data_IF_710487301291
#
_entry.id   IF_710487301291
#
_cell.length_a   1.000
_cell.length_b   1.000
_cell.length_c   1.000
_cell.angle_alpha   90.00
_cell.angle_beta   90.00
_cell.angle_gamma   90.00
#
_symmetry.space_group_name_H-M   'P 1'
#
loop_
_entity.id
_entity.type
_entity.pdbx_description
1 polymer ?
#
# COMPACT_ATOMS: atom_id res chain seq x y z
N UNK A 1 -13.65 3.62 -11.81
CA UNK A 1 -13.22 4.18 -10.07
C UNK A 1 -12.16 5.13 -9.94
N UNK A 2 -12.44 5.98 -8.90
CA UNK A 2 -11.23 6.88 -9.09
C UNK A 2 -10.97 6.51 -7.84
N UNK A 3 -9.60 7.27 -7.13
CA UNK A 3 -9.01 6.60 -5.57
C UNK A 3 -9.98 7.10 -4.75
N UNK A 4 -10.63 8.14 -5.00
CA UNK A 4 -11.84 8.60 -3.92
C UNK A 4 -12.78 7.98 -4.30
N UNK A 5 -13.36 7.42 -5.07
CA UNK A 5 -14.92 6.22 -5.17
C UNK A 5 -14.20 4.65 -4.88
N UNK A 6 -13.18 4.47 -4.66
CA UNK A 6 -12.32 3.48 -3.74
C UNK A 6 -12.65 3.93 -1.91
N UNK A 7 -11.92 4.85 -1.50
CA UNK A 7 -11.71 5.11 -0.38
C UNK A 7 -13.24 5.34 0.18
N UNK A 8 -14.66 6.01 -0.68
CA UNK A 8 -15.48 5.78 -0.05
C UNK A 8 -16.59 4.55 -0.06
N UNK A 9 -15.97 3.83 -1.03
CA UNK A 9 -16.53 1.85 -0.95
C UNK A 9 -15.64 1.54 0.25
N UNK A 10 -14.43 1.58 -0.07
CA UNK A 10 -14.08 0.94 1.41
C UNK A 10 -14.09 1.45 2.66
N UNK A 11 -15.00 2.72 3.37
CA UNK A 11 -14.91 3.24 4.40
C UNK A 11 -16.72 2.69 4.88
N UNK A 12 -17.28 2.10 3.96
CA UNK A 12 -18.32 1.29 4.21
C UNK A 12 -18.24 0.34 5.08
N UNK A 13 -16.67 -0.26 5.23
CA UNK A 13 -16.41 -1.74 5.72
C UNK A 13 -15.47 -1.20 6.49
N UNK A 14 -15.10 -0.38 7.34
CA UNK A 14 -14.41 0.30 8.34
C UNK A 14 -15.56 0.23 9.54
N UNK A 15 -14.98 -0.75 10.37
CA UNK A 15 -15.37 -1.00 11.73
C UNK A 15 -14.16 -1.23 12.86
N UNK A 16 -14.09 0.04 13.61
CA UNK A 16 -13.27 0.09 14.78
C UNK A 16 -13.21 1.33 15.97
N UNK A 17 -13.04 1.48 16.91
CA UNK A 17 -13.73 2.28 18.25
C UNK A 17 -12.98 3.59 17.31
N UNK A 18 -13.91 5.15 17.79
CA UNK A 18 -13.17 5.80 17.25
C UNK A 18 -12.12 6.63 17.89
N UNK A 19 -11.90 5.97 19.28
CA UNK A 19 -10.44 6.47 20.31
C UNK A 19 -9.41 6.20 19.52
N UNK A 20 -9.38 4.93 18.45
CA UNK A 20 -8.14 4.06 18.10
C UNK A 20 -8.45 4.69 16.27
N UNK A 21 -8.90 5.83 15.81
CA UNK A 21 -9.00 5.73 14.60
C UNK A 21 -7.69 5.60 13.55
N UNK A 22 -7.01 6.55 14.10
CA UNK A 22 -5.19 6.55 13.41
C UNK A 22 -4.65 5.53 13.65
N UNK A 23 -4.52 5.16 15.29
CA UNK A 23 -3.54 4.11 15.89
C UNK A 23 -3.89 2.34 14.66
N UNK A 24 -5.10 2.22 15.29
CA UNK A 24 -5.75 1.06 14.87
C UNK A 24 -4.98 0.48 13.03
N UNK A 25 -5.25 1.76 12.35
CA UNK A 25 -5.67 1.27 10.86
C UNK A 25 -4.35 0.95 10.50
N UNK A 26 -3.02 2.34 11.25
CA UNK A 26 -1.41 2.35 11.04
C UNK A 26 -0.86 1.36 10.90
N UNK A 27 -1.04 0.45 12.80
CA UNK A 27 -0.31 -0.33 12.91
C UNK A 27 -0.89 -1.61 12.06
N UNK A 28 -2.18 -1.91 11.48
CA UNK A 28 -2.86 -2.78 10.72
C UNK A 28 -1.88 -2.73 9.07
N UNK A 29 -2.40 -1.42 8.63
CA UNK A 29 -1.15 -1.18 7.37
C UNK A 29 0.50 -2.23 7.17
N UNK A 30 1.28 -1.76 8.95
CA UNK A 30 2.44 -2.03 8.49
C UNK A 30 2.54 -3.98 8.73
N UNK A 31 1.19 -4.35 9.76
CA UNK A 31 0.59 -5.66 9.02
C UNK A 31 0.65 -6.31 8.13
N UNK A 32 -0.13 -5.72 6.97
CA UNK A 32 -0.89 -6.19 5.74
C UNK A 32 0.66 -6.04 4.70
N UNK A 33 1.37 -4.73 4.75
CA UNK A 33 3.05 -4.75 4.34
C UNK A 33 4.01 -5.55 4.69
N UNK A 34 3.78 -5.92 5.83
CA UNK A 34 4.69 -7.54 5.93
C UNK A 34 4.09 -8.66 5.97
N UNK A 35 3.08 -8.96 5.70
CA UNK A 35 2.00 -10.16 5.06
C UNK A 35 2.53 -10.13 3.24
N UNK A 36 2.52 -8.85 2.53
CA UNK A 36 3.33 -8.92 1.03
C UNK A 36 4.53 -9.71 1.08
N UNK A 37 5.41 -8.93 1.86
CA UNK A 37 6.59 -9.25 2.26
C UNK A 37 6.71 -10.93 2.69
N UNK A 38 6.32 -11.49 3.50
CA UNK A 38 5.96 -12.85 3.64
C UNK A 38 5.62 -13.54 2.90
N UNK A 39 4.94 -13.41 1.92
CA UNK A 39 4.16 -13.74 0.77
C UNK A 39 5.32 -14.11 -0.29
N UNK A 40 6.39 -13.05 -0.93
CA UNK A 40 7.25 -13.31 -1.32
C UNK A 40 8.38 -14.65 -0.44
N UNK A 41 8.46 -14.23 0.59
CA UNK A 41 9.41 -15.30 0.90
C UNK A 41 8.85 -16.69 1.11
N UNK A 42 7.85 -17.19 1.22
CA UNK A 42 7.14 -18.10 1.21
C UNK A 42 7.82 -18.89 -0.25
N UNK A 43 7.20 -18.28 -1.52
CA UNK A 43 7.63 -18.03 -2.92
C UNK A 43 8.77 -18.53 -2.83
N UNK A 44 9.91 -17.94 -2.24
CA UNK A 44 11.24 -18.27 -2.62
C UNK A 44 12.04 -19.58 -1.51
N UNK A 45 11.14 -19.86 -0.24
CA UNK A 45 11.25 -20.76 -0.18
C UNK A 45 10.93 -22.26 0.41
N UNK A 46 9.64 -22.01 -0.33
CA UNK A 46 8.71 -23.48 -0.56
C UNK A 46 8.20 -24.03 -2.32
N UNK A 47 8.46 -22.91 -2.75
CA UNK A 47 8.18 -22.61 -4.09
C UNK A 47 9.03 -22.52 -5.20
N UNK A 48 10.25 -22.07 -4.88
CA UNK A 48 11.50 -22.24 -6.02
C UNK A 48 11.60 -20.67 -6.24
N UNK A 49 11.03 -19.87 -6.06
CA UNK A 49 10.93 -18.33 -6.78
C UNK A 49 12.12 -18.03 -6.91
N UNK A 50 12.98 -17.67 -7.72
CA UNK A 50 14.40 -16.78 -7.71
C UNK A 50 13.99 -15.23 -8.28
N UNK A 51 14.67 -14.32 -8.03
CA UNK A 51 14.82 -12.87 -8.83
C UNK A 51 14.92 -13.00 -10.20
N UNK A 52 13.74 -12.85 -10.58
CA UNK A 52 13.83 -12.59 -12.15
C UNK A 52 12.94 -13.40 -12.81
N UNK A 53 12.33 -14.92 -12.07
CA UNK A 53 11.34 -15.52 -12.51
C UNK A 53 10.07 -15.00 -12.21
N UNK A 54 9.00 -15.36 -13.60
CA UNK A 54 7.52 -15.29 -13.73
C UNK A 54 6.74 -15.59 -12.65
N UNK A 55 5.90 -14.68 -12.07
CA UNK A 55 4.84 -15.39 -11.15
C UNK A 55 3.67 -15.72 -11.68
N UNK A 56 3.74 -17.31 -11.36
CA UNK A 56 2.34 -17.82 -11.73
C UNK A 56 1.15 -17.21 -11.33
N UNK A 57 -0.11 -17.47 -11.87
CA UNK A 57 -1.19 -16.61 -11.74
C UNK A 57 -1.90 -16.85 -10.13
N UNK A 58 -1.55 -18.19 -9.65
CA UNK A 58 -2.41 -18.23 -8.51
C UNK A 58 -1.45 -17.20 -7.29
N UNK A 59 0.24 -17.37 -7.64
CA UNK A 59 1.15 -16.54 -7.01
C UNK A 59 1.13 -14.69 -6.83
N UNK A 60 0.45 -14.54 -8.27
CA UNK A 60 -0.18 -13.56 -8.43
C UNK A 60 -1.15 -12.76 -7.87
N UNK A 61 -2.25 -13.59 -7.55
CA UNK A 61 -3.53 -13.55 -7.28
C UNK A 61 -3.38 -13.81 -5.75
N UNK A 62 -2.41 -13.98 -5.06
CA UNK A 62 -2.08 -14.62 -3.50
C UNK A 62 -1.67 -12.94 -2.99
N UNK A 63 -0.75 -12.18 -3.80
CA UNK A 63 -0.05 -10.93 -3.92
C UNK A 63 -0.51 -9.79 -4.12
N UNK A 64 -1.10 -9.72 -4.84
CA UNK A 64 -2.72 -8.88 -5.22
C UNK A 64 -3.97 -8.65 -3.92
N UNK A 65 -4.04 -10.02 -3.29
CA UNK A 65 -4.99 -9.88 -2.49
C UNK A 65 -4.30 -9.43 -1.03
N UNK A 66 -3.06 -8.92 -0.65
CA UNK A 66 -1.99 -8.78 0.31
C UNK A 66 -2.08 -7.16 -0.01
N UNK A 67 -1.85 -6.60 -0.97
CA UNK A 67 -1.78 -5.48 -1.40
C UNK A 67 -2.86 -4.88 -1.60
N UNK A 68 -3.93 -5.56 -1.81
CA UNK A 68 -5.62 -4.99 -1.76
C UNK A 68 -5.81 -4.41 -0.14
N UNK A 69 -4.82 -5.16 1.03
CA UNK A 69 -5.53 -4.92 2.11
C UNK A 69 -4.45 -4.12 2.49
N UNK A 70 -3.17 -3.86 2.41
CA UNK A 70 -2.63 -2.53 1.76
C UNK A 70 -3.49 -1.50 1.86
N UNK A 71 -3.67 -1.15 0.29
CA UNK A 71 -4.54 -0.06 -0.21
C UNK A 71 -5.72 0.12 0.60
N UNK A 72 -6.47 -1.21 1.40
CA UNK A 72 -7.67 -0.30 2.42
C UNK A 72 -6.74 0.02 3.72
N UNK A 73 -6.11 -0.29 3.90
CA UNK A 73 -5.50 0.47 5.47
C UNK A 73 -5.02 2.06 4.97
N UNK A 74 -4.63 1.94 3.68
CA UNK A 74 -3.85 3.17 3.25
C UNK A 74 -5.61 4.40 3.16
N UNK A 75 -6.49 3.85 2.38
CA UNK A 75 -7.90 4.74 1.97
C UNK A 75 -8.23 4.60 3.47
N UNK A 76 -8.44 4.15 4.43
CA UNK A 76 -9.26 4.46 5.44
C UNK A 76 -8.44 5.44 6.60
N UNK A 77 -6.33 5.24 6.64
CA UNK A 77 -6.06 6.29 7.39
C UNK A 77 -6.01 7.65 6.93
N UNK A 78 -5.95 7.50 5.37
CA UNK A 78 -5.96 8.69 4.78
C UNK A 78 -7.48 9.74 5.05
N UNK A 79 -8.25 8.98 4.99
CA UNK A 79 -9.75 9.25 5.50
C UNK A 79 -9.90 9.81 7.02
N UNK A 80 -9.04 9.14 8.01
CA UNK A 80 -9.18 9.52 9.26
C UNK A 80 -7.79 10.84 9.99
N UNK A 81 -7.29 11.06 8.83
CA UNK A 81 -6.39 11.98 8.13
C UNK A 81 -6.86 13.20 8.16
N UNK A 82 -8.58 13.05 7.44
CA UNK A 82 -8.68 14.36 6.79
C UNK A 82 -8.38 14.77 5.08
N UNK A 83 -7.68 13.80 4.77
CA UNK A 83 -7.27 14.05 3.44
C UNK A 83 -8.10 12.57 2.66
N UNK A 84 -8.17 12.80 1.22
CA UNK A 84 -8.50 12.04 0.40
C UNK A 84 -7.50 11.08 -0.38
N UNK A 85 -8.13 9.96 -0.49
CA UNK A 85 -7.11 9.24 -1.03
C UNK A 85 -6.54 9.62 -2.56
N UNK A 86 -7.21 10.43 -3.31
CA UNK A 86 -7.04 11.05 -4.27
C UNK A 86 -5.91 11.95 -3.96
N UNK A 87 -6.18 12.63 -3.33
CA UNK A 87 -4.83 13.70 -2.92
C UNK A 87 -3.52 13.39 -2.09
N UNK A 88 -3.48 12.17 -1.78
CA UNK A 88 -2.68 11.12 -1.28
C UNK A 88 -1.40 11.08 -2.37
N UNK A 89 -2.30 10.45 -3.81
CA UNK A 89 -1.77 9.96 -4.85
C UNK A 89 -1.02 11.14 -5.65
N UNK A 90 -2.18 12.65 -5.99
CA UNK A 90 -1.76 12.67 -6.23
C UNK A 90 -0.41 13.51 -5.60
N UNK A 91 -0.08 14.23 -4.45
CA UNK A 91 1.01 14.13 -3.89
C UNK A 91 2.28 13.61 -3.85
N UNK A 92 1.68 12.46 -3.82
CA UNK A 92 3.16 11.08 -4.31
C UNK A 92 3.69 11.79 -6.02
N UNK A 93 2.52 11.23 -6.77
CA UNK A 93 3.57 11.61 -8.29
C UNK A 93 3.79 12.96 -8.12
N UNK A 94 3.71 14.05 -7.71
CA UNK A 94 4.05 14.86 -8.06
C UNK A 94 5.43 15.55 -7.37
N UNK A 95 5.71 14.65 -6.57
CA UNK A 95 6.79 14.67 -5.46
C UNK A 95 7.77 13.76 -6.28
N UNK A 96 7.50 12.52 -7.28
CA UNK A 96 8.59 11.70 -7.66
C UNK A 96 8.48 12.28 -8.97
N UNK A 97 7.70 12.73 -9.84
CA UNK A 97 8.00 13.64 -11.12
C UNK A 97 8.99 14.37 -10.84
N UNK A 98 8.95 14.95 -9.66
CA UNK A 98 10.15 16.11 -9.40
C UNK A 98 11.58 16.02 -9.19
N UNK A 99 11.62 14.98 -8.18
CA UNK A 99 12.65 13.92 -7.58
C UNK A 99 13.42 13.40 -9.44
N UNK A 100 12.41 12.77 -10.24
CA UNK A 100 12.60 12.11 -11.95
C UNK A 100 13.68 13.72 -12.40
N UNK A 101 12.71 14.47 -12.41
CA UNK A 101 13.63 16.06 -13.18
C UNK A 101 14.69 16.43 -12.59
N UNK A 102 15.11 16.19 -11.05
CA UNK A 102 16.19 16.32 -10.47
C UNK A 102 17.13 15.61 -10.78
N UNK A 103 17.12 14.22 -10.92
CA UNK A 103 18.21 13.44 -11.45
C UNK A 103 17.92 12.38 -10.13
N UNK A 104 17.82 12.43 -8.99
CA UNK A 104 17.64 12.09 -7.77
C UNK A 104 16.64 11.13 -7.06
N UNK A 105 16.51 10.28 -8.15
CA UNK A 105 15.32 8.81 -8.06
C UNK A 105 15.94 8.02 -7.30
N UNK A 106 17.30 7.54 -7.50
CA UNK A 106 18.43 6.47 -6.91
C UNK A 106 18.99 6.77 -5.77
N UNK A 107 18.49 7.06 -4.85
CA UNK A 107 19.39 7.55 -3.59
C UNK A 107 18.99 7.68 -2.12
N UNK A 108 19.64 7.82 -1.02
CA UNK A 108 19.02 7.34 0.60
C UNK A 108 18.83 8.87 1.22
N UNK A 109 17.24 9.07 1.06
CA UNK A 109 17.26 10.08 1.85
C UNK A 109 15.60 10.32 1.90
N UNK A 110 15.06 11.22 3.61
CA UNK A 110 13.63 11.30 3.67
C UNK A 110 13.12 12.31 2.74
N UNK A 111 14.28 13.23 2.75
CA UNK A 111 13.92 14.82 1.70
C UNK A 111 14.11 14.87 0.94
N UNK A 112 13.58 13.92 -0.09
CA UNK A 112 13.60 13.72 -1.94
C UNK A 112 12.40 14.58 -2.68
#
# INVERSE_FOLDING_TARGET
MTLDDYQHAALRTAAFPERVRVIYPALKLAGEAGEVAEKIGKLMRDEGYAPGDDLSEAQREALAKELGDVLWYVAVLAHDLGVTLGEVGARNLAKLADRQRRGVLGGSGDDR
#
